data_IF_598594941010
#
_entry.id   IF_598594941010
#
_cell.length_a   1.000
_cell.length_b   1.000
_cell.length_c   1.000
_cell.angle_alpha   90.00
_cell.angle_beta   90.00
_cell.angle_gamma   90.00
#
_symmetry.space_group_name_H-M   'P 1'
#
loop_
_entity.id
_entity.type
_entity.pdbx_description
1 polymer ?
#
# COMPACT_ATOMS: atom_id res chain seq x y z
N UNK A 1 -5.56 -15.24 4.17
CA UNK A 1 -6.55 -15.81 2.89
C UNK A 1 -5.51 -15.73 1.57
N UNK A 2 -4.99 -16.18 1.33
CA UNK A 2 -3.42 -16.29 0.47
C UNK A 2 -4.28 -16.55 -1.17
N UNK A 3 -5.36 -17.50 -1.24
CA UNK A 3 -5.63 -18.16 -2.56
C UNK A 3 -6.47 -17.25 -3.65
N UNK A 4 -6.70 -15.73 -2.97
CA UNK A 4 -6.97 -15.13 -3.46
C UNK A 4 -5.60 -14.37 -4.72
N UNK A 5 -4.67 -13.75 -3.49
CA UNK A 5 -3.41 -13.80 -4.29
C UNK A 5 -2.66 -14.58 -5.82
N UNK A 6 -3.01 -15.90 -5.52
CA UNK A 6 -2.88 -17.27 -6.40
C UNK A 6 -3.89 -16.94 -7.80
N UNK A 7 -5.10 -17.02 -7.40
CA UNK A 7 -5.64 -16.94 -8.13
C UNK A 7 -5.63 -15.74 -8.97
N UNK A 8 -5.57 -14.46 -8.36
CA UNK A 8 -5.28 -13.25 -9.72
C UNK A 8 -4.09 -13.31 -10.23
N UNK A 9 -2.66 -13.78 -9.73
CA UNK A 9 -1.55 -14.13 -10.49
C UNK A 9 -1.49 -15.06 -11.66
N UNK A 10 -2.35 -16.07 -11.24
CA UNK A 10 -2.56 -17.25 -12.53
C UNK A 10 -3.23 -16.33 -13.79
N UNK A 11 -4.19 -15.91 -13.02
CA UNK A 11 -5.27 -14.54 -13.86
C UNK A 11 -4.57 -14.19 -15.06
N UNK A 12 -3.78 -12.79 -14.49
CA UNK A 12 -2.56 -12.43 -14.73
C UNK A 12 -1.77 -13.04 -15.42
N UNK A 13 -1.19 -14.19 -15.59
CA UNK A 13 0.02 -15.11 -16.53
C UNK A 13 -0.89 -15.58 -17.45
N UNK A 14 -2.44 -15.79 -17.64
CA UNK A 14 -3.65 -16.57 -18.72
C UNK A 14 -3.32 -15.45 -19.86
N UNK A 15 -4.31 -14.35 -19.26
CA UNK A 15 -4.88 -13.31 -19.49
C UNK A 15 -4.04 -11.93 -20.60
N UNK A 16 -2.99 -12.37 -19.72
CA UNK A 16 -1.66 -11.18 -19.97
C UNK A 16 -2.42 -9.63 -19.03
N UNK A 17 -3.17 -9.78 -18.38
CA UNK A 17 -3.44 -9.01 -17.53
C UNK A 17 -2.88 -8.36 -16.42
N UNK A 18 -3.16 -7.34 -15.27
CA UNK A 18 -2.24 -6.89 -14.68
C UNK A 18 -3.51 -6.42 -13.31
N UNK A 19 -4.12 -7.23 -12.78
CA UNK A 19 -5.20 -7.92 -11.65
C UNK A 19 -4.56 -7.60 -10.44
N UNK A 20 -3.09 -8.00 -10.17
CA UNK A 20 -2.53 -8.44 -9.10
C UNK A 20 -2.24 -6.55 -8.56
N UNK A 21 -1.87 -6.26 -9.70
CA UNK A 21 -1.25 -4.67 -9.32
C UNK A 21 -2.22 -3.73 -8.71
N UNK A 22 -3.36 -3.78 -10.07
CA UNK A 22 -4.60 -3.00 -9.82
C UNK A 22 -5.30 -3.02 -8.74
N UNK A 23 -5.30 -4.48 -8.49
CA UNK A 23 -5.89 -4.77 -6.76
C UNK A 23 -5.04 -3.95 -5.80
N UNK A 24 -3.63 -4.90 -5.26
CA UNK A 24 -3.08 -4.44 -4.23
C UNK A 24 -2.74 -3.01 -4.47
N UNK A 25 -2.29 -2.09 -5.69
CA UNK A 25 -1.93 -0.51 -5.65
C UNK A 25 -3.43 -0.15 -4.70
N UNK A 26 -4.32 -0.36 -4.93
CA UNK A 26 -5.86 0.02 -4.64
C UNK A 26 -5.61 0.06 -2.93
N UNK A 27 -5.53 -1.21 -2.79
CA UNK A 27 -5.50 -1.12 -1.52
C UNK A 27 -4.82 -0.85 -0.54
N UNK A 28 -3.21 -0.33 -0.82
CA UNK A 28 -2.27 0.00 -0.25
C UNK A 28 -2.63 1.40 -0.48
N UNK A 29 -3.28 2.26 -1.80
CA UNK A 29 -3.51 3.90 -1.23
C UNK A 29 -4.57 3.78 -0.73
N UNK A 30 -5.57 2.93 -0.40
CA UNK A 30 -6.39 3.35 0.46
C UNK A 30 -6.38 2.85 1.52
N UNK A 31 -5.43 2.27 2.65
CA UNK A 31 -4.17 1.70 3.58
C UNK A 31 -3.83 3.41 3.73
N UNK A 32 -2.84 4.09 2.98
CA UNK A 32 -2.11 5.16 3.79
C UNK A 32 -3.23 6.50 3.92
N UNK A 33 -4.29 6.07 2.70
CA UNK A 33 -5.13 7.18 3.05
C UNK A 33 -5.93 7.27 4.52
N UNK A 34 -6.18 6.19 4.84
CA UNK A 34 -7.50 6.05 5.87
C UNK A 34 -6.35 6.07 7.18
N UNK A 35 -5.22 5.46 7.14
CA UNK A 35 -3.87 5.23 8.06
C UNK A 35 -3.55 7.22 8.37
N UNK A 36 -3.64 7.90 7.41
CA UNK A 36 -3.33 9.08 7.24
C UNK A 36 -4.24 9.67 7.95
N UNK A 37 -6.02 9.89 7.72
CA UNK A 37 -7.36 10.65 8.42
C UNK A 37 -7.02 10.03 9.55
N UNK A 38 -7.02 8.57 9.85
CA UNK A 38 -7.12 8.43 11.71
C UNK A 38 -6.09 9.17 12.39
N UNK A 39 -5.14 9.21 12.18
CA UNK A 39 -3.71 9.96 12.55
C UNK A 39 -3.91 11.24 13.16
N UNK A 40 -4.33 12.09 11.38
CA UNK A 40 -5.38 13.32 11.62
C UNK A 40 -6.14 14.18 12.85
N UNK A 41 -7.07 12.99 12.50
CA UNK A 41 -8.05 12.87 13.82
C UNK A 41 -8.23 12.98 15.22
N UNK A 42 -6.80 12.15 15.65
CA UNK A 42 -6.37 11.38 16.77
C UNK A 42 -5.31 12.38 17.34
N UNK A 43 -4.67 12.99 16.51
CA UNK A 43 -3.92 13.82 17.04
C UNK A 43 -4.02 15.30 17.58
N UNK A 44 -3.57 15.84 18.50
CA UNK A 44 -3.86 17.68 18.88
C UNK A 44 -3.73 18.25 17.75
N UNK A 45 -4.68 19.35 17.40
CA UNK A 45 -3.88 20.49 16.76
C UNK A 45 -2.46 21.05 16.85
N UNK A 46 -2.26 21.13 17.71
CA UNK A 46 -1.45 22.26 18.43
C UNK A 46 0.33 20.86 18.60
N UNK A 47 0.15 19.95 18.41
CA UNK A 47 1.33 19.24 18.02
C UNK A 47 1.87 18.10 16.59
N UNK A 48 1.34 18.66 15.78
CA UNK A 48 1.47 18.85 14.68
C UNK A 48 1.58 19.82 13.48
N UNK A 49 3.21 20.56 13.15
CA UNK A 49 3.48 21.19 12.52
C UNK A 49 3.42 20.73 11.17
N UNK A 50 3.34 19.66 10.44
CA UNK A 50 3.46 18.84 9.02
C UNK A 50 2.98 18.21 9.36
N UNK A 51 1.89 17.72 7.90
CA UNK A 51 1.21 16.77 7.70
C UNK A 51 1.88 15.40 7.61
N UNK A 52 1.46 14.67 8.58
CA UNK A 52 2.20 13.26 8.63
C UNK A 52 1.50 12.16 7.35
N UNK A 53 2.64 12.19 6.62
CA UNK A 53 2.63 10.95 5.22
C UNK A 53 2.93 9.49 5.70
N UNK A 54 1.85 8.41 5.10
CA UNK A 54 1.49 7.39 5.39
C UNK A 54 1.86 6.38 4.07
N UNK A 55 2.92 5.69 4.06
CA UNK A 55 2.92 4.83 3.05
C UNK A 55 3.30 3.69 3.76
N UNK A 56 3.07 2.74 2.06
CA UNK A 56 2.71 1.23 3.00
C UNK A 56 3.75 0.41 1.71
N UNK A 57 3.81 -1.15 2.25
CA UNK A 57 4.68 -2.23 1.53
C UNK A 57 3.65 -3.69 2.06
N UNK A 58 2.92 -3.60 0.91
CA UNK A 58 2.14 -5.56 0.64
C UNK A 58 3.19 -6.35 0.60
N UNK A 59 2.89 -7.54 1.30
CA UNK A 59 3.87 -8.75 1.53
C UNK A 59 3.18 -9.54 1.11
N UNK A 60 3.61 -11.01 0.68
CA UNK A 60 2.87 -12.06 0.45
C UNK A 60 3.47 -12.78 1.81
N UNK A 61 2.64 -14.15 1.83
CA UNK A 61 3.03 -15.19 2.60
C UNK A 61 4.91 -15.42 3.41
N UNK A 62 5.10 -15.09 1.94
CA UNK A 62 6.65 -15.77 1.70
C UNK A 62 7.70 -14.22 1.94
N UNK A 63 6.93 -13.46 2.55
CA UNK A 63 7.46 -12.35 2.38
C UNK A 63 8.19 -11.33 1.14
N UNK A 64 7.61 -11.72 0.14
CA UNK A 64 8.06 -11.24 -1.13
C UNK A 64 7.09 -9.54 -1.34
N UNK A 65 7.25 -8.82 -1.50
CA UNK A 65 6.92 -7.60 -1.60
C UNK A 65 6.00 -8.05 -3.08
N UNK A 66 4.09 -7.83 -3.15
CA UNK A 66 3.14 -7.18 -3.59
C UNK A 66 3.08 -6.20 -4.85
N UNK A 67 3.32 -5.00 -3.54
CA UNK A 67 3.42 -4.01 -4.62
C UNK A 67 3.66 -2.95 -3.18
N UNK A 68 4.50 -1.60 -3.86
CA UNK A 68 4.94 -0.47 -2.66
C UNK A 68 3.92 0.57 -3.21
N UNK A 69 3.09 1.30 -2.09
CA UNK A 69 1.81 2.36 -2.59
C UNK A 69 3.11 3.29 -3.42
N UNK A 70 2.72 4.66 -3.88
CA UNK A 70 3.11 5.74 -4.68
C UNK A 70 3.56 6.51 -3.47
N UNK A 71 3.43 6.66 -1.96
CA UNK A 71 3.74 7.43 -0.95
C UNK A 71 4.88 6.24 -0.31
N UNK A 72 4.73 5.43 -0.06
CA UNK A 72 5.52 4.12 0.57
C UNK A 72 6.87 4.61 -0.92
N UNK A 73 6.50 4.22 -1.69
CA UNK A 73 7.88 4.30 -2.66
C UNK A 73 9.13 5.94 -2.63
N UNK A 74 8.32 7.08 -2.63
CA UNK A 74 8.28 8.15 -2.17
C UNK A 74 9.14 8.30 -1.23
N UNK A 75 8.89 8.00 0.42
CA UNK A 75 9.16 8.03 1.58
C UNK A 75 10.27 7.14 1.58
N UNK A 76 10.58 5.94 1.13
CA UNK A 76 11.84 4.78 0.75
C UNK A 76 12.47 5.80 0.39
N UNK A 77 12.56 6.51 -1.39
CA UNK A 77 13.64 6.95 -1.60
C UNK A 77 14.40 8.34 -1.32
N UNK A 78 13.33 9.07 -0.05
CA UNK A 78 14.14 9.65 1.53
C UNK A 78 15.30 9.31 1.95
N UNK A 79 15.14 8.30 2.48
CA UNK A 79 15.58 7.04 3.47
C UNK A 79 16.56 6.83 2.92
N UNK A 80 17.06 6.35 1.83
CA UNK A 80 17.97 5.46 1.16
C UNK A 80 18.73 6.63 -0.34
#
# INVERSE_FOLDING_TARGET
TEAALKYLRQLDATEGSNWVNQIYSTIASTIDSRSQDYIRKHVEPQSITSEVQVGSVLFDGDRKIIVTSPTGATLLSQIC
#
